data_IF_881825577547
#
_entry.id   IF_881825577547
#
_cell.length_a   1.000
_cell.length_b   1.000
_cell.length_c   1.000
_cell.angle_alpha   90.00
_cell.angle_beta   90.00
_cell.angle_gamma   90.00
#
_symmetry.space_group_name_H-M   'P 1'
#
loop_
_entity.id
_entity.type
_entity.pdbx_description
1 polymer ?
#
# COMPACT_ATOMS: atom_id res chain seq x y z
N UNK A 1 -39.97 4.90 -23.89
CA UNK A 1 -38.93 4.41 -23.72
C UNK A 1 -38.55 4.26 -22.55
N UNK A 2 -37.85 5.87 -22.21
CA UNK A 2 -36.96 5.93 -20.96
C UNK A 2 -37.49 5.52 -19.66
N UNK A 3 -39.27 5.34 -19.20
CA UNK A 3 -40.16 4.79 -18.34
C UNK A 3 -39.89 3.80 -18.11
N UNK A 4 -40.11 3.24 -19.03
CA UNK A 4 -40.27 1.12 -18.86
C UNK A 4 -39.06 0.72 -18.89
N UNK A 5 -37.85 1.48 -19.36
CA UNK A 5 -36.10 0.81 -18.51
C UNK A 5 -36.38 1.27 -17.09
N UNK A 6 -36.52 2.58 -16.78
CA UNK A 6 -36.63 2.74 -15.35
C UNK A 6 -37.28 1.42 -14.60
N UNK A 7 -38.49 1.45 -14.88
CA UNK A 7 -39.23 0.65 -14.03
C UNK A 7 -38.82 -1.23 -14.14
N UNK A 8 -37.81 -1.33 -15.13
CA UNK A 8 -37.45 -2.87 -15.48
C UNK A 8 -36.58 -3.23 -14.41
N UNK A 9 -34.96 -1.54 -14.70
CA UNK A 9 -34.45 -2.05 -13.34
C UNK A 9 -34.82 -1.41 -11.68
N UNK A 10 -36.10 -0.75 -11.51
CA UNK A 10 -35.80 -0.32 -10.09
C UNK A 10 -36.86 -2.05 -9.55
N UNK A 11 -37.34 -3.03 -10.41
CA UNK A 11 -37.55 -4.12 -9.63
C UNK A 11 -36.35 -5.22 -9.23
N UNK A 12 -35.08 -5.07 -9.89
CA UNK A 12 -33.88 -5.42 -9.11
C UNK A 12 -33.61 -4.87 -7.49
N UNK A 13 -34.00 -3.68 -7.59
CA UNK A 13 -33.72 -3.13 -5.71
C UNK A 13 -35.19 -3.80 -5.52
N UNK A 14 -36.48 -4.10 -5.84
CA UNK A 14 -37.04 -4.39 -4.95
C UNK A 14 -37.29 -5.68 -4.01
N UNK A 15 -36.69 -5.48 -2.49
CA UNK A 15 -36.45 -6.29 -1.92
C UNK A 15 -37.39 -5.33 -0.72
N UNK A 16 -38.49 -6.25 -0.59
CA UNK A 16 -39.26 -5.54 1.11
C UNK A 16 -39.46 -4.30 0.83
N UNK A 17 -40.86 -3.98 1.72
CA UNK A 17 -41.33 -2.43 1.73
C UNK A 17 -40.68 -1.30 2.56
N UNK A 18 -39.19 -1.86 3.03
CA UNK A 18 -38.78 -1.28 4.00
C UNK A 18 -37.26 -0.71 3.46
N UNK A 19 -37.43 0.04 2.49
CA UNK A 19 -36.20 0.57 1.53
C UNK A 19 -36.71 1.39 1.00
N UNK A 20 -35.74 2.62 1.65
CA UNK A 20 -35.62 4.36 1.15
C UNK A 20 -34.77 4.53 -0.19
N UNK A 21 -35.16 4.59 -1.39
CA UNK A 21 -34.56 5.01 -2.21
C UNK A 21 -33.81 6.69 -2.42
N UNK A 22 -32.76 7.39 -2.27
CA UNK A 22 -31.89 8.26 -2.79
C UNK A 22 -32.17 8.33 -4.29
N UNK A 23 -32.44 9.59 -4.54
CA UNK A 23 -32.42 10.01 -5.89
C UNK A 23 -31.76 11.38 -6.54
N UNK A 24 -31.12 11.50 -6.94
CA UNK A 24 -30.08 12.75 -7.36
C UNK A 24 -29.97 12.92 -8.80
N UNK A 25 -30.98 13.84 -9.58
CA UNK A 25 -30.78 14.45 -10.58
C UNK A 25 -29.83 15.22 -11.34
N UNK A 26 -28.70 15.99 -10.42
CA UNK A 26 -27.57 17.01 -10.71
C UNK A 26 -26.20 16.72 -10.18
N UNK A 27 -25.59 15.41 -10.27
CA UNK A 27 -24.14 14.90 -9.96
C UNK A 27 -23.60 15.13 -11.16
N UNK A 28 -22.64 16.43 -11.24
CA UNK A 28 -21.05 16.35 -11.86
C UNK A 28 -20.06 16.12 -11.21
N UNK A 29 -19.82 14.73 -12.03
CA UNK A 29 -18.32 13.96 -11.83
C UNK A 29 -17.76 13.26 -13.52
N UNK A 30 -16.66 13.12 -12.96
CA UNK A 30 -15.72 12.14 -14.27
C UNK A 30 -16.18 10.73 -14.58
N UNK A 31 -16.69 9.88 -13.87
CA UNK A 31 -16.86 8.83 -13.68
C UNK A 31 -17.94 8.31 -13.23
N UNK A 32 -18.53 7.08 -13.11
CA UNK A 32 -19.77 6.22 -12.59
C UNK A 32 -19.12 6.24 -10.83
N UNK A 33 -18.34 5.81 -10.49
CA UNK A 33 -17.63 5.99 -9.31
C UNK A 33 -17.82 7.55 -8.40
N UNK A 34 -17.22 8.38 -8.97
CA UNK A 34 -17.03 9.73 -8.61
C UNK A 34 -18.92 10.14 -7.97
N UNK A 35 -19.36 9.87 -9.40
CA UNK A 35 -20.83 10.06 -9.43
C UNK A 35 -21.36 9.41 -7.92
N UNK A 36 -21.34 8.62 -8.00
CA UNK A 36 -22.08 7.05 -6.56
C UNK A 36 -21.31 7.45 -5.08
N UNK A 37 -20.24 8.58 -5.18
CA UNK A 37 -19.45 8.95 -4.18
C UNK A 37 -19.83 9.81 -3.75
N UNK A 38 -20.24 10.77 -4.96
CA UNK A 38 -20.56 12.50 -4.39
C UNK A 38 -22.34 11.84 -4.12
N UNK A 39 -22.96 10.97 -4.31
CA UNK A 39 -24.42 10.69 -4.05
C UNK A 39 -24.46 10.00 -2.39
N UNK A 40 -23.43 9.06 -2.48
CA UNK A 40 -22.99 8.84 -1.14
C UNK A 40 -23.25 9.76 -0.08
N UNK A 41 -22.21 10.60 -0.10
CA UNK A 41 -21.71 11.66 1.04
C UNK A 41 -23.10 12.43 0.88
N UNK A 42 -23.76 12.72 0.13
CA UNK A 42 -24.74 13.78 0.11
C UNK A 42 -25.67 12.79 1.30
N UNK A 43 -26.33 11.55 0.60
CA UNK A 43 -27.20 10.72 1.72
C UNK A 43 -26.39 10.50 3.00
N UNK A 44 -25.16 9.99 3.51
CA UNK A 44 -24.51 10.62 4.98
C UNK A 44 -24.93 11.48 5.51
N UNK A 45 -24.64 12.69 4.61
CA UNK A 45 -24.84 13.79 5.32
C UNK A 45 -25.78 14.05 6.25
N UNK A 46 -27.18 13.78 5.31
CA UNK A 46 -28.89 13.75 5.84
C UNK A 46 -28.85 12.62 6.68
N UNK A 47 -28.22 11.18 6.80
CA UNK A 47 -28.55 10.52 7.67
C UNK A 47 -27.59 10.89 8.98
N UNK A 48 -26.41 11.69 8.93
CA UNK A 48 -25.79 12.03 10.17
C UNK A 48 -26.87 13.55 10.83
N UNK A 49 -27.43 14.08 10.36
CA UNK A 49 -28.32 14.89 10.98
C UNK A 49 -29.56 14.00 11.71
N UNK A 50 -29.97 13.13 10.52
CA UNK A 50 -31.13 12.71 11.54
C UNK A 50 -30.39 11.72 12.83
N UNK A 51 -29.45 11.29 12.62
CA UNK A 51 -28.88 10.22 13.47
C UNK A 51 -28.64 11.68 15.20
N UNK A 52 -28.15 12.74 14.61
CA UNK A 52 -27.74 13.70 15.82
C UNK A 52 -29.16 13.79 16.09
N UNK A 53 -30.60 13.58 15.94
CA UNK A 53 -31.45 13.79 16.67
C UNK A 53 -31.80 12.44 17.22
N UNK A 54 -31.89 11.20 16.63
CA UNK A 54 -32.14 9.86 17.04
C UNK A 54 -31.09 8.98 16.82
N UNK A 55 -30.08 9.00 18.23
CA UNK A 55 -28.97 8.12 18.10
C UNK A 55 -29.30 6.93 18.18
N UNK A 56 -30.50 6.39 18.05
CA UNK A 56 -30.57 4.82 18.32
C UNK A 56 -31.14 3.92 17.12
N UNK A 57 -31.45 5.16 15.96
CA UNK A 57 -31.36 4.58 14.56
C UNK A 57 -30.16 4.35 13.60
N UNK A 58 -29.62 3.18 13.36
CA UNK A 58 -28.31 3.22 12.88
C UNK A 58 -28.88 2.41 11.21
N UNK A 59 -28.93 3.53 10.47
CA UNK A 59 -29.32 3.28 8.95
C UNK A 59 -28.32 2.19 8.07
N UNK A 60 -28.96 1.14 7.72
CA UNK A 60 -27.78 0.67 6.55
C UNK A 60 -28.14 1.02 5.47
N UNK A 61 -27.00 0.93 4.91
CA UNK A 61 -27.36 1.23 3.37
C UNK A 61 -27.02 -0.36 2.32
N UNK A 62 -27.70 -0.20 1.11
CA UNK A 62 -27.34 -0.88 0.34
C UNK A 62 -25.89 -0.97 -0.38
N UNK A 63 -24.80 -1.84 -0.44
CA UNK A 63 -23.22 -1.66 -1.43
C UNK A 63 -23.95 -1.07 -2.55
N UNK A 64 -24.34 -1.07 -3.21
CA UNK A 64 -24.50 -0.45 -4.81
C UNK A 64 -25.44 0.25 -4.91
N UNK A 65 -24.92 1.35 -5.88
CA UNK A 65 -25.12 2.40 -6.15
C UNK A 65 -25.68 2.21 -7.51
N UNK A 66 -26.98 3.05 -8.59
CA UNK A 66 -27.03 3.16 -9.59
C UNK A 66 -26.59 4.25 -10.18
N UNK A 67 -26.13 4.55 -11.22
CA UNK A 67 -25.21 5.38 -11.98
C UNK A 67 -26.11 5.65 -13.03
N UNK A 68 -26.31 6.53 -13.93
CA UNK A 68 -27.37 6.99 -14.69
C UNK A 68 -27.11 8.27 -15.52
N UNK A 69 -25.76 8.02 -16.72
CA UNK A 69 -25.23 9.22 -17.19
C UNK A 69 -26.26 9.92 -18.46
N UNK A 70 -26.42 10.90 -18.60
CA UNK A 70 -27.11 11.56 -19.81
C UNK A 70 -27.16 11.11 -21.32
N UNK A 71 -26.02 10.47 -21.13
CA UNK A 71 -25.69 10.20 -22.77
C UNK A 71 -24.99 8.92 -23.07
N UNK A 72 -25.58 8.27 -21.75
CA UNK A 72 -25.01 6.38 -21.77
C UNK A 72 -26.90 6.40 -21.69
N UNK A 73 -27.22 5.11 -22.50
CA UNK A 73 -28.37 3.84 -22.81
C UNK A 73 -28.47 3.29 -21.68
N UNK A 74 -27.86 2.47 -20.84
CA UNK A 74 -27.64 1.51 -19.88
C UNK A 74 -26.69 1.88 -18.53
N UNK A 75 -27.92 1.95 -17.31
CA UNK A 75 -27.26 2.38 -16.16
C UNK A 75 -26.05 1.42 -15.94
N UNK A 76 -25.19 2.39 -15.51
CA UNK A 76 -24.14 1.40 -14.59
C UNK A 76 -24.26 1.42 -13.03
N UNK A 77 -23.99 0.29 -12.40
CA UNK A 77 -24.13 -0.14 -11.23
C UNK A 77 -22.73 -0.28 -10.13
N UNK A 78 -22.63 0.63 -9.45
CA UNK A 78 -21.56 0.89 -8.61
C UNK A 78 -21.55 0.14 -6.97
N UNK A 79 -20.53 -0.59 -7.14
CA UNK A 79 -20.44 -1.06 -5.65
C UNK A 79 -19.93 -0.42 -4.75
N UNK A 80 -20.47 -0.16 -3.64
CA UNK A 80 -19.47 0.80 -2.58
C UNK A 80 -18.93 -0.34 -1.81
N UNK A 81 -17.97 -0.26 -1.11
CA UNK A 81 -17.13 -1.12 -0.06
C UNK A 81 -15.81 -2.15 -0.67
N UNK A 82 -15.99 -1.97 -1.89
CA UNK A 82 -14.67 -2.68 -2.24
C UNK A 82 -13.46 -1.45 -2.39
N UNK A 83 -12.57 -1.00 -1.12
CA UNK A 83 -11.76 -0.37 -1.48
C UNK A 83 -10.72 -0.98 -2.29
N UNK A 84 -10.35 -0.25 -3.70
CA UNK A 84 -9.72 -0.60 -4.50
C UNK A 84 -7.85 -0.52 -4.00
N UNK A 85 -7.75 -0.23 -2.78
CA UNK A 85 -6.89 -0.13 -2.17
C UNK A 85 -5.68 -0.94 -1.30
N UNK A 86 -6.16 -2.02 -2.27
CA UNK A 86 -4.93 -2.94 -1.55
C UNK A 86 -3.90 -3.22 -2.10
N UNK A 87 -2.63 -3.23 -1.20
CA UNK A 87 -1.61 -3.35 -1.46
C UNK A 87 -1.04 -5.20 -1.69
N UNK A 88 -2.15 -6.05 -1.12
CA UNK A 88 -1.86 -7.52 -0.65
C UNK A 88 -3.10 -7.93 -1.67
N UNK A 89 -2.86 -8.23 -2.91
CA UNK A 89 -3.81 -8.86 -4.04
C UNK A 89 -3.56 -10.00 -4.13
N UNK A 90 -4.71 -11.16 -4.49
CA UNK A 90 -4.86 -12.18 -4.61
C UNK A 90 -4.65 -13.65 -3.93
N UNK A 91 -4.56 -12.90 -2.47
CA UNK A 91 -4.31 -14.12 -1.47
C UNK A 91 -5.58 -14.88 -1.31
N UNK A 92 -6.19 -15.81 -1.32
CA UNK A 92 -7.16 -16.52 -0.69
C UNK A 92 -7.86 -16.65 0.51
N UNK A 93 -9.29 -16.85 0.88
CA UNK A 93 -9.44 -16.49 2.22
C UNK A 93 -8.42 -17.20 3.14
N UNK A 94 -8.94 -18.55 2.64
CA UNK A 94 -8.36 -19.84 3.48
C UNK A 94 -6.54 -19.45 3.70
N UNK A 95 -6.44 -18.90 2.70
CA UNK A 95 -4.33 -18.66 2.89
C UNK A 95 -4.35 -17.55 3.62
N UNK A 96 -5.29 -16.43 3.62
CA UNK A 96 -5.21 -15.32 4.66
C UNK A 96 -5.38 -15.24 5.99
N UNK A 97 -6.55 -16.46 6.26
CA UNK A 97 -6.60 -16.87 7.93
C UNK A 97 -5.95 -17.36 8.46
N UNK A 98 -5.20 -18.49 7.71
CA UNK A 98 -3.97 -19.31 8.16
C UNK A 98 -2.60 -18.36 8.39
N UNK A 99 -2.44 -17.18 7.33
CA UNK A 99 -1.74 -15.98 7.41
C UNK A 99 -2.24 -15.26 8.74
N UNK A 100 -2.88 -14.90 9.22
CA UNK A 100 -3.12 -14.28 10.17
C UNK A 100 -3.26 -14.85 11.54
N UNK A 101 -3.67 -16.10 11.26
CA UNK A 101 -3.44 -16.89 12.95
C UNK A 101 -2.00 -17.07 12.94
N UNK A 102 -1.26 -17.72 12.13
CA UNK A 102 0.42 -17.71 12.45
C UNK A 102 0.87 -16.09 13.30
N UNK A 103 0.53 -15.13 12.23
CA UNK A 103 1.33 -13.66 12.61
C UNK A 103 0.84 -13.36 13.94
N UNK A 104 -0.45 -13.13 14.18
CA UNK A 104 -1.35 -13.08 15.70
C UNK A 104 -0.36 -14.04 16.34
N UNK A 105 -0.33 -15.67 16.53
CA UNK A 105 0.03 -16.50 17.18
C UNK A 105 1.57 -15.64 17.76
N UNK A 106 2.37 -15.38 16.39
CA UNK A 106 3.65 -14.90 16.59
C UNK A 106 3.99 -13.78 17.69
N UNK A 107 2.77 -12.70 17.26
CA UNK A 107 3.08 -11.41 17.81
C UNK A 107 2.59 -11.59 19.17
N UNK A 108 1.91 -12.16 20.05
CA UNK A 108 1.54 -12.61 21.13
C UNK A 108 2.52 -13.04 21.78
N UNK A 109 3.24 -13.76 21.14
CA UNK A 109 4.29 -14.90 21.79
C UNK A 109 5.80 -13.79 22.24
N UNK A 110 5.81 -12.86 21.11
CA UNK A 110 7.26 -12.41 20.75
C UNK A 110 7.22 -11.00 21.18
N UNK A 111 6.04 -10.26 20.99
CA UNK A 111 6.07 -8.50 20.90
C UNK A 111 4.87 -8.16 21.24
N UNK A 112 4.32 -8.98 22.26
CA UNK A 112 3.24 -8.18 23.66
C UNK A 112 3.22 -6.98 24.39
N UNK A 113 4.48 -6.41 24.18
CA UNK A 113 4.40 -4.89 25.01
C UNK A 113 4.04 -4.27 23.46
N UNK A 114 4.26 -4.38 22.40
CA UNK A 114 3.86 -3.73 21.71
C UNK A 114 2.45 -4.24 20.73
N UNK A 115 1.80 -4.94 20.90
CA UNK A 115 0.22 -5.14 20.75
C UNK A 115 -0.91 -4.40 20.73
N UNK A 116 -0.71 -3.32 22.01
CA UNK A 116 -1.50 -2.50 22.31
C UNK A 116 -1.42 -1.32 21.24
N UNK A 117 -0.10 -0.74 20.52
CA UNK A 117 -0.17 0.19 19.69
C UNK A 117 -0.50 -0.49 18.00
N UNK A 118 -0.22 -1.66 18.03
CA UNK A 118 -0.14 -2.34 16.69
C UNK A 118 -1.73 -2.58 16.95
N UNK A 119 -2.28 -3.16 17.70
CA UNK A 119 -4.13 -3.26 17.52
C UNK A 119 -4.56 -2.16 17.12
N UNK A 120 -4.33 -1.14 17.75
CA UNK A 120 -4.73 0.85 17.92
C UNK A 120 -4.42 0.85 16.23
N UNK A 121 -3.48 0.86 15.35
CA UNK A 121 -3.29 0.62 14.10
C UNK A 121 -3.84 0.38 12.84
N UNK A 122 -3.90 -1.18 13.57
CA UNK A 122 -4.88 -1.86 12.89
C UNK A 122 -6.60 -1.77 12.40
N UNK A 123 -6.91 -1.69 13.77
CA UNK A 123 -8.23 -1.06 14.09
C UNK A 123 -8.51 0.43 13.09
N UNK A 124 -7.27 1.28 12.77
CA UNK A 124 -7.34 2.80 12.36
C UNK A 124 -7.47 2.78 10.84
N UNK A 125 -6.47 1.28 10.65
CA UNK A 125 -7.00 0.89 9.02
C UNK A 125 -8.39 0.57 8.78
N UNK A 126 -8.39 -0.51 9.82
CA UNK A 126 -9.87 -1.01 9.67
C UNK A 126 -10.62 -0.25 9.26
N UNK A 127 -11.33 0.81 10.01
CA UNK A 127 -11.62 1.30 10.30
C UNK A 127 -12.00 3.04 8.98
N UNK A 128 -11.09 2.91 8.20
CA UNK A 128 -10.74 3.56 7.37
C UNK A 128 -11.35 2.55 5.91
N UNK A 129 -10.87 1.71 5.77
CA UNK A 129 -11.61 0.67 5.04
C UNK A 129 -13.04 0.81 5.07
N UNK A 130 -13.93 0.96 6.20
CA UNK A 130 -15.27 0.68 6.13
C UNK A 130 -15.50 2.33 6.57
N UNK A 131 -15.11 3.03 6.34
CA UNK A 131 -15.54 4.48 6.33
C UNK A 131 -16.68 4.77 5.60
N UNK A 132 -17.71 5.56 5.59
CA UNK A 132 -18.66 5.68 4.56
C UNK A 132 -18.13 7.29 3.73
N UNK A 133 -17.23 7.61 4.26
CA UNK A 133 -16.48 8.94 3.38
C UNK A 133 -14.83 8.61 3.30
N UNK A 134 -14.39 9.60 2.18
CA UNK A 134 -13.12 9.72 2.41
C UNK A 134 -12.45 10.39 2.97
N UNK A 135 -13.11 11.40 3.66
CA UNK A 135 -12.20 12.68 4.68
C UNK A 135 -12.09 11.45 6.12
N UNK A 136 -13.34 10.86 6.46
CA UNK A 136 -12.99 10.02 8.32
C UNK A 136 -11.81 8.86 7.84
N UNK A 137 -11.93 8.07 6.35
CA UNK A 137 -11.21 7.07 5.85
C UNK A 137 -9.54 7.58 6.13
N UNK A 138 -9.76 9.06 5.49
CA UNK A 138 -8.27 9.70 4.96
C UNK A 138 -7.82 10.04 6.46
N UNK A 139 -8.01 10.78 8.12
CA UNK A 139 -7.93 10.94 9.07
C UNK A 139 -7.86 9.79 9.30
N UNK A 140 -8.40 8.48 9.20
CA UNK A 140 -8.23 7.22 10.39
C UNK A 140 -6.63 6.56 9.81
N UNK A 141 -6.35 7.07 8.19
CA UNK A 141 -5.12 6.21 8.03
C UNK A 141 -3.52 7.07 8.21
N UNK A 142 -4.20 8.28 8.53
CA UNK A 142 -2.75 8.94 8.91
C UNK A 142 -2.68 9.05 10.57
N UNK A 143 -4.02 8.99 11.03
CA UNK A 143 -3.79 8.77 12.67
C UNK A 143 -3.32 7.50 12.96
N UNK A 144 -3.58 6.22 12.02
CA UNK A 144 -2.71 4.69 12.27
C UNK A 144 -1.17 5.27 11.52
N UNK A 145 -0.78 5.99 11.25
CA UNK A 145 0.41 6.59 10.78
C UNK A 145 0.93 7.49 11.51
N UNK A 146 0.45 7.56 12.73
CA UNK A 146 1.09 8.51 13.63
C UNK A 146 0.91 7.38 15.12
N UNK A 147 -0.02 6.75 14.70
CA UNK A 147 0.54 6.22 16.79
C UNK A 147 1.47 4.92 16.10
N UNK A 148 1.81 4.57 14.68
CA UNK A 148 2.97 3.59 14.39
C UNK A 148 4.28 4.51 14.44
N UNK A 149 4.49 5.36 13.92
CA UNK A 149 5.79 5.92 14.15
C UNK A 149 6.57 6.62 15.09
N UNK A 150 7.74 6.91 14.92
CA UNK A 150 8.75 6.78 16.30
C UNK A 150 8.67 7.87 16.79
N UNK A 151 8.31 8.27 18.06
CA UNK A 151 8.41 9.56 18.55
C UNK A 151 9.99 10.87 18.53
N UNK A 152 11.21 9.58 18.84
CA UNK A 152 12.09 9.95 18.82
C UNK A 152 12.74 10.68 17.91
N UNK A 153 12.06 10.50 16.28
CA UNK A 153 13.32 10.63 15.05
C UNK A 153 12.42 12.61 14.60
N UNK A 154 11.79 12.98 15.43
CA UNK A 154 11.37 14.15 15.17
C UNK A 154 10.46 15.29 15.79
N UNK A 155 10.47 16.52 16.10
CA UNK A 155 9.46 17.10 16.82
C UNK A 155 8.30 17.35 17.37
N UNK A 156 7.81 17.09 16.00
CA UNK A 156 6.00 16.94 15.41
C UNK A 156 5.70 15.78 14.57
N UNK A 157 4.42 15.83 14.69
CA UNK A 157 4.21 14.98 13.98
C UNK A 157 4.10 14.37 12.67
N UNK A 158 4.47 15.57 11.65
CA UNK A 158 4.81 15.16 10.53
C UNK A 158 6.57 15.00 10.29
N UNK A 159 7.58 15.59 11.35
CA UNK A 159 8.44 14.66 11.32
C UNK A 159 8.95 13.54 11.93
N UNK A 160 7.83 13.15 12.59
CA UNK A 160 7.56 11.70 13.26
C UNK A 160 7.52 10.56 12.27
N UNK A 161 6.34 11.19 11.33
CA UNK A 161 5.78 10.14 10.12
C UNK A 161 6.49 10.18 9.17
N UNK A 162 7.45 11.29 8.52
CA UNK A 162 8.20 11.27 7.60
C UNK A 162 9.56 10.98 7.96
N UNK A 163 10.23 10.74 9.02
CA UNK A 163 11.47 10.69 9.75
C UNK A 163 11.58 8.68 9.88
N UNK A 164 10.15 8.35 10.15
CA UNK A 164 9.88 6.48 10.00
C UNK A 164 10.43 5.93 9.15
N UNK A 165 8.91 6.62 8.60
CA UNK A 165 8.29 6.04 6.94
C UNK A 165 9.74 6.29 5.87
N UNK A 166 9.93 7.10 5.52
CA UNK A 166 11.06 7.33 4.33
C UNK A 166 12.16 6.56 4.72
N UNK A 167 12.71 6.41 5.17
CA UNK A 167 13.98 4.98 5.38
C UNK A 167 13.61 3.87 5.20
N UNK A 168 12.53 3.50 5.40
CA UNK A 168 11.96 2.16 5.26
C UNK A 168 11.29 2.21 3.86
N UNK A 169 10.47 2.75 3.36
CA UNK A 169 10.53 2.74 2.15
C UNK A 169 11.39 3.32 0.99
N UNK A 170 12.60 3.87 0.98
CA UNK A 170 13.94 3.90 0.23
C UNK A 170 14.62 2.46 0.79
N UNK A 171 14.50 1.69 2.06
CA UNK A 171 15.20 0.74 1.77
C UNK A 171 14.58 -0.28 1.02
N UNK A 172 13.15 -0.63 1.01
CA UNK A 172 12.19 -1.74 0.45
C UNK A 172 12.42 -1.19 -0.95
N UNK A 173 12.68 -0.15 -1.97
CA UNK A 173 12.35 0.31 -2.83
C UNK A 173 12.76 -0.34 -4.16
N UNK A 174 14.08 -0.93 -4.44
CA UNK A 174 14.55 -1.70 -5.25
C UNK A 174 13.57 -3.05 -5.02
N UNK A 175 13.61 -3.79 -3.79
CA UNK A 175 12.42 -4.58 -3.82
C UNK A 175 11.15 -4.66 -4.13
N UNK A 176 10.23 -3.40 -3.98
CA UNK A 176 8.88 -3.01 -4.50
C UNK A 176 9.25 -3.13 -6.37
N UNK A 177 10.82 -2.05 -6.72
CA UNK A 177 10.52 -2.17 -8.17
C UNK A 177 11.19 -3.63 -8.75
N UNK A 178 11.29 -4.02 -8.51
CA UNK A 178 11.51 -5.77 -8.81
C UNK A 178 10.59 -6.57 -8.87
N UNK A 179 9.71 -6.45 -7.83
CA UNK A 179 8.36 -6.74 -7.81
C UNK A 179 7.38 -6.50 -8.52
N UNK A 180 7.42 -5.39 -8.75
CA UNK A 180 6.43 -4.83 -9.84
C UNK A 180 7.22 -4.89 -11.45
N UNK A 181 8.44 -5.25 -11.51
CA UNK A 181 8.98 -5.74 -12.50
C UNK A 181 8.47 -7.12 -13.37
N UNK A 182 8.88 -7.72 -12.10
CA UNK A 182 8.67 -9.11 -12.62
C UNK A 182 7.02 -9.35 -12.38
N UNK A 183 6.39 -8.99 -12.10
CA UNK A 183 4.88 -9.17 -12.29
C UNK A 183 4.68 -8.22 -13.84
N UNK A 184 5.19 -7.27 -14.47
CA UNK A 184 4.85 -6.79 -15.76
C UNK A 184 6.16 -7.59 -16.50
N UNK A 185 6.92 -8.43 -16.35
CA UNK A 185 7.54 -9.06 -17.67
C UNK A 185 6.45 -10.71 -17.40
N UNK A 186 6.10 -11.11 -16.49
CA UNK A 186 5.05 -12.12 -16.52
C UNK A 186 3.75 -11.59 -17.41
N UNK A 187 3.13 -10.70 -17.26
CA UNK A 187 2.11 -10.27 -17.99
C UNK A 187 2.21 -10.04 -19.30
N UNK A 188 3.58 -9.54 -19.93
CA UNK A 188 4.00 -8.74 -20.97
C UNK A 188 4.54 -10.41 -22.20
N UNK A 189 5.34 -10.96 -21.24
CA UNK A 189 6.26 -12.35 -22.27
C UNK A 189 4.99 -13.85 -22.02
N UNK A 190 5.14 -14.59 -22.98
CA UNK A 190 4.23 -15.49 -22.48
C UNK A 190 4.92 -16.44 -21.77
N UNK A 191 4.28 -17.39 -21.27
CA UNK A 191 5.17 -18.12 -20.15
C UNK A 191 6.24 -18.83 -20.36
N UNK A 192 5.77 -19.44 -21.46
CA UNK A 192 7.36 -20.36 -21.54
C UNK A 192 8.52 -19.56 -21.92
N UNK A 193 8.62 -18.53 -22.66
CA UNK A 193 9.22 -17.20 -22.71
C UNK A 193 10.32 -16.55 -21.29
N UNK A 194 8.88 -16.55 -20.46
CA UNK A 194 9.56 -15.64 -19.12
C UNK A 194 10.17 -16.99 -18.52
N UNK A 195 9.85 -18.30 -18.30
CA UNK A 195 10.44 -19.40 -17.93
C UNK A 195 11.95 -19.60 -18.16
N UNK A 196 12.40 -19.68 -19.86
CA UNK A 196 13.55 -19.54 -20.10
C UNK A 196 14.16 -18.79 -19.78
N UNK A 197 13.70 -17.64 -19.65
CA UNK A 197 14.51 -15.62 -19.17
C UNK A 197 14.75 -16.20 -18.16
N UNK A 198 14.05 -17.13 -16.74
CA UNK A 198 14.77 -17.04 -15.82
C UNK A 198 15.67 -17.96 -15.23
N UNK A 199 15.34 -19.39 -16.47
CA UNK A 199 16.59 -20.37 -16.66
C UNK A 199 17.75 -20.23 -16.78
N UNK A 200 17.85 -19.05 -17.69
CA UNK A 200 19.19 -18.58 -18.29
C UNK A 200 19.86 -17.66 -16.75
N UNK A 201 19.28 -17.43 -15.67
CA UNK A 201 19.55 -16.63 -14.69
C UNK A 201 20.13 -17.20 -13.62
N UNK A 202 21.27 -17.41 -13.42
CA UNK A 202 22.33 -17.78 -12.53
C UNK A 202 22.23 -17.46 -11.23
N UNK A 203 22.32 -16.33 -10.93
CA UNK A 203 22.45 -15.45 -9.92
C UNK A 203 21.11 -15.55 -9.30
N UNK A 204 20.93 -15.85 -8.01
CA UNK A 204 20.06 -15.82 -7.07
C UNK A 204 19.04 -16.98 -7.49
N UNK A 205 18.60 -17.43 -6.05
CA UNK A 205 17.31 -18.91 -5.80
C UNK A 205 15.56 -18.69 -5.96
N UNK A 206 15.50 -17.60 -5.66
CA UNK A 206 13.73 -16.70 -6.09
C UNK A 206 13.87 -16.15 -7.56
N UNK A 207 12.52 -16.30 -7.73
CA UNK A 207 11.90 -15.57 -8.29
C UNK A 207 12.39 -14.18 -8.79
N UNK A 208 12.37 -13.26 -7.90
CA UNK A 208 12.67 -12.09 -7.48
C UNK A 208 13.76 -11.94 -7.85
N UNK A 209 15.11 -12.61 -6.94
CA UNK A 209 16.47 -12.17 -6.88
C UNK A 209 16.76 -12.44 -8.41
N UNK A 210 16.17 -13.52 -9.43
CA UNK A 210 16.64 -13.89 -10.68
C UNK A 210 16.05 -12.64 -11.03
N UNK A 211 15.26 -11.90 -10.93
CA UNK A 211 14.70 -10.57 -11.60
C UNK A 211 15.58 -9.12 -11.41
N UNK A 212 15.82 -9.08 -10.17
CA UNK A 212 16.54 -8.50 -10.27
C UNK A 212 18.20 -8.14 -10.61
N UNK A 213 18.80 -9.69 -10.36
CA UNK A 213 19.87 -9.79 -11.08
C UNK A 213 19.63 -9.41 -12.42
N UNK A 214 18.87 -10.03 -13.44
CA UNK A 214 18.52 -9.51 -14.91
C UNK A 214 18.74 -7.76 -14.65
N UNK A 215 17.74 -7.28 -14.08
CA UNK A 215 17.51 -5.89 -14.24
C UNK A 215 18.90 -5.06 -14.06
N UNK A 216 20.05 -5.53 -12.59
CA UNK A 216 20.74 -4.85 -12.22
C UNK A 216 22.27 -5.15 -12.64
N UNK A 217 22.23 -6.37 -12.63
CA UNK A 217 23.88 -7.03 -13.22
C UNK A 217 23.94 -6.93 -14.50
N UNK A 218 25.19 -6.28 -15.07
CA UNK A 218 25.79 -6.12 -15.89
C UNK A 218 26.12 -7.42 -17.22
N UNK A 219 26.13 -8.10 -16.37
CA UNK A 219 26.07 -9.50 -17.06
C UNK A 219 24.95 -9.65 -17.93
N UNK A 220 24.42 -9.30 -17.73
CA UNK A 220 22.46 -10.22 -18.32
C UNK A 220 22.56 -9.04 -19.66
N UNK A 221 23.28 -8.15 -19.80
CA UNK A 221 23.21 -7.23 -20.77
C UNK A 221 22.61 -7.73 -22.08
N UNK A 222 23.25 -8.87 -22.31
CA UNK A 222 22.82 -9.21 -23.59
C UNK A 222 21.51 -9.94 -23.74
N UNK A 223 21.08 -10.91 -22.45
CA UNK A 223 20.04 -11.14 -22.28
C UNK A 223 19.00 -10.07 -22.24
N UNK A 224 19.35 -9.25 -21.59
CA UNK A 224 17.81 -8.04 -21.82
C UNK A 224 17.69 -7.48 -22.94
N UNK A 225 19.32 -7.70 -23.94
CA UNK A 225 18.67 -7.32 -25.40
C UNK A 225 17.69 -8.02 -26.05
N UNK A 226 18.10 -9.23 -25.64
CA UNK A 226 17.08 -10.38 -26.50
C UNK A 226 15.43 -10.15 -25.84
N UNK A 227 15.72 -9.72 -24.81
CA UNK A 227 13.88 -9.74 -23.83
C UNK A 227 13.40 -8.39 -24.46
N UNK A 228 14.36 -7.53 -24.58
CA UNK A 228 13.38 -6.12 -25.13
C UNK A 228 13.33 -5.97 -27.00
N UNK A 229 13.65 -7.19 -27.65
CA UNK A 229 13.30 -7.47 -28.86
C UNK A 229 12.16 -8.43 -29.09
N UNK A 230 11.74 -9.08 -27.57
CA UNK A 230 10.69 -10.33 -27.54
C UNK A 230 9.61 -8.70 -27.12
N UNK A 231 9.69 -8.01 -25.95
CA UNK A 231 8.97 -6.79 -25.69
C UNK A 231 8.54 -5.56 -26.60
N UNK A 232 8.49 -5.96 -28.18
CA UNK A 232 8.63 -5.09 -29.32
C UNK A 232 7.32 -3.73 -28.81
N UNK A 233 5.83 -4.81 -28.45
CA UNK A 233 4.70 -4.20 -28.06
C UNK A 233 4.76 -3.12 -26.88
N UNK A 234 5.69 -3.79 -25.95
CA UNK A 234 6.00 -2.77 -24.84
C UNK A 234 6.85 -1.83 -24.51
N UNK A 235 6.55 -0.62 -25.09
CA UNK A 235 7.88 0.35 -25.21
C UNK A 235 8.26 1.11 -24.03
N UNK A 236 7.12 0.99 -23.09
CA UNK A 236 7.38 1.71 -21.53
C UNK A 236 8.18 0.61 -21.01
N UNK A 237 8.01 -0.87 -21.22
CA UNK A 237 8.88 -1.60 -20.04
C UNK A 237 10.25 -1.77 -20.61
N UNK A 238 10.05 -1.40 -22.12
CA UNK A 238 11.91 -1.81 -22.36
C UNK A 238 12.78 -0.36 -22.07
N UNK A 239 11.74 0.29 -21.89
CA UNK A 239 12.40 1.97 -21.74
C UNK A 239 12.77 1.62 -20.02
N UNK A 240 11.97 1.39 -19.20
CA UNK A 240 12.15 1.04 -17.62
C UNK A 240 13.33 0.09 -17.64
N UNK A 241 13.32 -1.35 -18.48
CA UNK A 241 14.58 -2.41 -18.33
C UNK A 241 16.21 -1.43 -18.46
N UNK A 242 16.27 -0.47 -19.30
CA UNK A 242 17.40 0.13 -19.92
C UNK A 242 18.10 1.16 -18.60
N UNK A 243 16.41 1.74 -18.40
CA UNK A 243 16.28 3.17 -17.31
C UNK A 243 17.71 2.68 -16.52
N UNK A 244 16.80 1.46 -15.63
CA UNK A 244 17.40 0.74 -14.59
C UNK A 244 18.84 0.39 -14.36
N UNK A 245 18.87 -0.55 -15.86
CA UNK A 245 20.50 -1.11 -16.19
C UNK A 245 21.31 -0.31 -16.32
N UNK A 246 20.60 1.05 -16.41
CA UNK A 246 21.77 1.88 -16.76
C UNK A 246 22.19 3.35 -15.42
N UNK A 247 21.61 2.70 -14.46
CA UNK A 247 21.80 3.33 -13.50
C UNK A 247 22.15 2.13 -12.37
N UNK A 248 22.38 0.79 -12.80
CA UNK A 248 22.66 -0.07 -11.88
C UNK A 248 24.40 0.05 -12.44
N UNK A 249 24.86 0.58 -13.35
CA UNK A 249 26.47 0.79 -13.77
C UNK A 249 27.57 1.10 -12.55
N UNK A 250 26.36 2.00 -12.45
CA UNK A 250 27.41 2.99 -10.52
C UNK A 250 26.65 2.45 -9.21
N UNK A 251 27.08 1.86 -8.23
CA UNK A 251 26.34 1.89 -7.15
C UNK A 251 25.80 3.40 -6.46
N UNK A 252 26.63 4.14 -6.95
CA UNK A 252 26.10 5.81 -6.93
C UNK A 252 25.07 6.07 -7.70
N UNK A 253 24.78 5.44 -8.48
CA UNK A 253 23.82 6.25 -9.56
C UNK A 253 22.52 5.52 -8.76
N UNK A 254 22.45 4.37 -8.52
CA UNK A 254 21.42 3.72 -8.31
C UNK A 254 20.51 4.16 -6.05
N UNK A 255 22.21 4.82 -5.71
CA UNK A 255 21.62 5.16 -4.38
C UNK A 255 20.72 6.57 -4.71
N UNK A 256 21.42 7.67 -5.74
CA UNK A 256 20.63 8.67 -6.22
C UNK A 256 19.48 8.80 -6.75
N UNK A 257 19.43 7.58 -7.63
CA UNK A 257 17.93 6.93 -7.92
C UNK A 257 16.54 6.79 -6.14
N UNK A 258 17.07 5.85 -5.53
CA UNK A 258 16.43 6.07 -4.33
C UNK A 258 16.15 7.23 -3.60
N UNK A 259 17.04 8.19 -3.57
CA UNK A 259 17.13 9.41 -2.73
C UNK A 259 16.17 10.23 -3.71
N UNK A 260 15.70 10.50 -5.29
CA UNK A 260 15.48 10.87 -5.65
C UNK A 260 13.50 10.32 -4.95
N UNK A 261 13.52 8.76 -5.15
CA UNK A 261 12.06 8.60 -5.19
C UNK A 261 11.85 9.40 -3.21
N UNK A 262 13.04 9.20 -2.85
CA UNK A 262 12.60 9.26 -1.27
C UNK A 262 11.86 10.47 -0.96
N UNK A 263 12.62 12.12 -1.94
CA UNK A 263 12.09 13.55 -1.98
C UNK A 263 11.06 13.56 -2.60
N UNK A 264 10.66 12.66 -3.83
CA UNK A 264 9.14 12.12 -4.27
C UNK A 264 8.09 12.28 -2.57
N UNK A 265 8.48 11.14 -1.94
CA UNK A 265 7.35 10.45 -1.02
C UNK A 265 7.34 11.38 0.22
N UNK A 266 8.45 12.35 0.52
CA UNK A 266 8.58 13.40 1.46
C UNK A 266 7.56 14.71 0.86
N UNK A 267 7.74 14.85 -0.08
CA UNK A 267 7.04 15.88 -0.57
C UNK A 267 5.56 15.61 -0.47
N UNK A 268 5.10 14.49 -1.10
CA UNK A 268 3.87 13.63 -0.68
C UNK A 268 3.56 14.02 0.28
N UNK A 269 4.32 13.24 1.50
CA UNK A 269 3.86 13.04 2.64
C UNK A 269 3.36 14.70 3.49
N UNK A 270 4.38 15.50 2.75
CA UNK A 270 3.61 17.17 3.58
C UNK A 270 2.35 17.38 2.81
N UNK A 271 2.15 17.07 1.63
CA UNK A 271 0.96 17.25 0.90
C UNK A 271 -0.61 16.97 1.70
N UNK A 272 0.28 15.42 2.09
CA UNK A 272 -1.25 14.71 2.95
C UNK A 272 -1.25 14.92 3.78
N UNK A 273 -0.21 15.87 5.06
CA UNK A 273 -0.23 16.44 5.98
C UNK A 273 -0.85 17.58 5.98
N UNK A 274 -0.96 18.62 5.12
CA UNK A 274 -1.17 19.48 4.56
C UNK A 274 -3.21 19.44 4.49
N UNK A 275 -3.57 18.16 3.92
CA UNK A 275 -4.81 17.81 3.58
C UNK A 275 -5.15 17.53 4.91
N UNK A 276 -5.10 16.44 5.39
CA UNK A 276 -5.42 16.44 7.40
C UNK A 276 -5.62 17.60 7.78
N UNK A 277 -4.62 18.73 8.06
CA UNK A 277 -4.92 19.82 8.78
C UNK A 277 -5.93 20.62 8.32
N UNK A 278 -5.99 20.82 6.87
CA UNK A 278 -7.30 21.42 6.17
C UNK A 278 -8.24 20.28 6.66
N UNK A 279 -8.36 19.54 6.57
CA UNK A 279 -10.16 18.85 7.43
C UNK A 279 -10.00 18.83 9.01
N UNK A 280 -9.29 18.52 9.43
CA UNK A 280 -9.57 18.93 10.77
C UNK A 280 -9.80 20.50 11.31
N UNK A 281 -9.21 21.45 10.72
CA UNK A 281 -9.49 23.23 11.15
C UNK A 281 -10.49 22.98 10.33
N UNK A 282 -10.65 23.45 8.99
CA UNK A 282 -11.48 23.89 8.54
C UNK A 282 -12.58 23.34 7.59
N UNK A 283 -12.76 21.83 8.23
CA UNK A 283 -13.38 20.84 7.38
C UNK A 283 -13.56 21.00 5.75
N UNK A 284 -12.30 21.73 5.05
CA UNK A 284 -12.13 21.93 3.38
C UNK A 284 -11.71 20.36 3.15
N UNK A 285 -12.53 19.87 1.99
CA UNK A 285 -12.28 18.46 1.51
C UNK A 285 -11.82 19.21 0.36
N UNK A 286 -10.33 18.69 -0.28
CA UNK A 286 -9.82 18.82 -1.60
C UNK A 286 -10.29 17.58 -2.23
N UNK A 287 -11.14 18.28 -3.96
CA UNK A 287 -11.18 17.37 -4.90
C UNK A 287 -10.17 16.02 -4.98
N UNK A 288 -8.91 16.02 -4.89
CA UNK A 288 -7.87 14.68 -4.65
C UNK A 288 -8.05 14.19 -3.78
N UNK A 289 -8.97 14.29 -2.83
CA UNK A 289 -8.66 13.44 -1.19
C UNK A 289 -8.39 11.55 -1.63
N UNK A 290 -9.38 11.50 -2.71
CA UNK A 290 -9.41 9.96 -3.02
C UNK A 290 -8.02 9.40 -3.26
N UNK A 291 -7.41 10.14 -4.02
CA UNK A 291 -6.01 9.76 -4.73
C UNK A 291 -4.85 10.09 -3.47
N UNK A 292 -5.38 11.05 -2.67
CA UNK A 292 -3.77 10.89 -1.66
C UNK A 292 -4.15 9.80 -0.62
N UNK A 293 -5.94 9.77 -0.32
CA UNK A 293 -5.63 8.73 0.68
C UNK A 293 -5.36 6.89 0.13
N UNK A 294 -5.44 7.42 -1.25
CA UNK A 294 -4.79 5.85 -1.84
C UNK A 294 -3.44 5.44 -1.38
N UNK A 295 -2.51 6.70 -1.87
CA UNK A 295 -1.23 6.50 -1.49
C UNK A 295 -1.01 6.43 -0.07
N UNK A 296 -1.51 7.47 0.87
CA UNK A 296 -1.69 6.96 2.00
C UNK A 296 -1.70 5.62 2.92
N UNK A 297 -2.60 4.99 2.36
CA UNK A 297 -3.20 3.53 2.53
C UNK A 297 -1.60 2.55 1.84
N UNK A 298 -1.28 3.02 0.95
CA UNK A 298 -0.11 2.03 0.30
C UNK A 298 1.48 2.37 1.26
N UNK A 299 0.96 3.76 1.74
CA UNK A 299 1.99 3.96 2.71
C UNK A 299 2.13 3.28 4.28
N UNK A 300 1.08 3.34 4.90
CA UNK A 300 0.46 2.95 5.78
C UNK A 300 0.72 0.80 5.92
N UNK A 301 0.08 0.58 5.06
CA UNK A 301 0.28 -1.00 4.46
C UNK A 301 1.97 -1.38 4.35
N UNK A 302 2.84 -0.95 3.82
CA UNK A 302 4.02 -1.35 3.99
C UNK A 302 4.30 -0.80 5.48
N UNK A 303 4.80 0.02 5.94
CA UNK A 303 4.65 0.04 7.52
C UNK A 303 4.32 -0.48 8.50
N UNK A 304 2.97 -1.12 8.29
CA UNK A 304 2.61 -2.07 8.98
C UNK A 304 3.03 -3.60 9.10
N UNK A 305 3.26 -3.88 7.23
CA UNK A 305 3.83 -5.08 7.11
C UNK A 305 5.76 -5.08 7.41
N UNK A 306 6.09 -4.06 7.40
CA UNK A 306 7.42 -4.05 7.37
C UNK A 306 7.44 -4.63 9.25
N UNK A 307 6.70 -3.88 10.35
CA UNK A 307 5.98 -4.28 11.44
C UNK A 307 5.77 -5.26 12.20
N UNK A 308 4.87 -6.18 11.29
CA UNK A 308 4.38 -7.31 11.28
C UNK A 308 5.83 -8.51 11.17
N UNK A 309 6.20 -8.39 10.15
CA UNK A 309 7.40 -9.29 9.40
C UNK A 309 8.84 -9.11 10.67
N UNK A 310 9.24 -7.79 11.65
CA UNK A 310 10.15 -7.80 12.41
C UNK A 310 9.94 -8.23 13.82
N UNK A 311 8.52 -7.98 14.22
CA UNK A 311 7.88 -8.48 15.49
C UNK A 311 7.81 -9.88 15.32
N UNK A 312 7.69 -10.73 14.26
CA UNK A 312 6.95 -11.76 13.82
C UNK A 312 7.92 -12.80 14.25
N UNK A 313 9.25 -12.65 13.79
CA UNK A 313 10.66 -12.92 13.10
C UNK A 313 11.22 -13.34 14.92
N UNK A 314 10.65 -12.74 16.16
CA UNK A 314 10.88 -13.77 17.34
C UNK A 314 12.00 -13.69 18.33
N UNK A 315 12.95 -13.16 17.68
CA UNK A 315 14.60 -13.00 18.10
C UNK A 315 15.25 -11.90 18.60
N UNK A 316 14.71 -10.68 18.20
CA UNK A 316 15.53 -10.06 18.54
C UNK A 316 14.69 -8.24 19.05
N UNK A 317 13.23 -8.16 18.65
CA UNK A 317 12.78 -7.47 18.96
C UNK A 317 10.91 -7.38 19.62
N UNK A 318 11.04 -7.12 20.87
CA UNK A 318 9.61 -7.33 21.52
C UNK A 318 9.07 -5.87 21.86
N UNK A 319 9.96 -4.78 21.25
CA UNK A 319 9.13 -3.46 21.09
C UNK A 319 9.61 -2.81 19.99
N UNK A 320 8.32 -2.42 19.35
CA UNK A 320 7.91 -1.86 17.81
C UNK A 320 9.13 -0.72 17.69
N UNK A 321 9.46 0.06 18.79
CA UNK A 321 10.09 1.26 18.55
C UNK A 321 12.32 0.52 18.00
N UNK A 322 12.41 -0.59 18.88
CA UNK A 322 13.27 -1.25 18.77
C UNK A 322 13.46 -1.66 16.99
N UNK A 323 12.47 -2.00 16.69
CA UNK A 323 12.05 -3.17 15.27
C UNK A 323 11.95 -2.15 14.82
N UNK A 324 11.51 -0.98 14.57
CA UNK A 324 11.58 0.64 13.61
C UNK A 324 13.03 1.10 13.26
N UNK A 325 13.78 1.68 14.65
CA UNK A 325 15.32 1.88 15.09
C UNK A 325 15.65 1.09 13.70
N UNK A 326 15.89 -0.69 13.96
CA UNK A 326 16.73 -1.33 13.23
C UNK A 326 16.47 -1.11 11.64
N UNK A 327 15.09 -0.78 11.44
CA UNK A 327 14.69 -0.95 9.80
C UNK A 327 15.26 0.78 9.48
N UNK A 328 15.84 1.48 9.99
CA UNK A 328 16.16 2.89 9.96
C UNK A 328 17.59 2.85 9.91
N UNK A 329 18.46 1.83 10.83
CA UNK A 329 19.69 1.65 10.70
C UNK A 329 19.86 0.59 9.71
N UNK A 330 19.21 0.02 9.11
CA UNK A 330 19.48 -1.17 8.02
C UNK A 330 19.14 0.08 6.42
N UNK A 331 19.02 1.16 6.35
CA UNK A 331 18.60 2.20 5.35
C UNK A 331 20.25 3.09 5.05
N UNK A 332 20.74 2.82 6.46
CA UNK A 332 21.49 4.09 6.38
C UNK A 332 22.94 3.18 6.43
N UNK A 333 23.04 1.70 6.68
CA UNK A 333 23.61 0.79 5.66
C UNK A 333 23.74 0.56 4.66
N UNK A 334 22.48 0.47 3.67
CA UNK A 334 22.44 0.08 2.51
C UNK A 334 22.99 1.43 1.67
N UNK A 335 22.68 2.65 2.28
CA UNK A 335 23.25 3.82 1.90
C UNK A 335 24.69 4.35 1.66
N UNK A 336 25.07 3.64 2.42
CA UNK A 336 27.06 3.33 2.91
C UNK A 336 27.20 1.86 1.51
N UNK A 337 27.14 1.26 1.77
CA UNK A 337 26.99 0.34 0.50
C UNK A 337 27.16 0.74 -0.57
N UNK A 338 25.83 1.41 -1.03
CA UNK A 338 25.56 2.06 -2.90
C UNK A 338 26.40 3.48 -2.56
N UNK A 339 27.12 3.83 -2.01
CA UNK A 339 27.97 5.15 -2.00
C UNK A 339 29.43 4.87 -2.37
N UNK A 340 29.26 4.18 -3.81
CA UNK A 340 30.87 3.94 -4.11
C UNK A 340 30.31 3.98 -6.04
N UNK A 341 31.84 4.53 -6.43
CA UNK A 341 31.70 4.12 -8.07
C UNK A 341 31.78 2.94 -8.47
N UNK A 342 31.34 1.70 -7.67
CA UNK A 342 31.97 0.27 -8.31
C UNK A 342 30.20 0.02 -8.77
N UNK A 343 30.26 -1.15 -9.77
CA UNK A 343 29.23 -1.63 -10.61
C UNK A 343 29.22 -3.37 -9.26
N UNK A 344 27.80 -2.95 -9.49
CA UNK A 344 26.88 -4.03 -8.94
C UNK A 344 27.75 -5.25 -8.72
N UNK A 345 27.25 -6.49 -7.98
CA UNK A 345 28.55 -7.85 -7.83
C UNK A 345 26.92 -8.55 -7.73
N UNK A 346 26.97 -9.74 -7.65
CA UNK A 346 26.34 -11.04 -7.36
C UNK A 346 26.14 -10.93 -5.69
N UNK A 347 26.51 -10.52 -4.68
CA UNK A 347 26.66 -10.50 -3.26
C UNK A 347 25.46 -9.40 -3.07
N UNK A 348 25.38 -8.49 -4.16
CA UNK A 348 24.76 -6.85 -3.88
C UNK A 348 23.61 -7.16 -3.93
N UNK A 349 23.27 -8.40 -5.10
CA UNK A 349 21.64 -8.37 -4.93
C UNK A 349 20.89 -8.86 -3.95
N UNK A 350 21.17 -9.66 -2.97
CA UNK A 350 20.44 -9.85 -1.99
C UNK A 350 19.88 -8.48 -1.14
N UNK A 351 21.55 -8.04 -0.94
CA UNK A 351 21.29 -6.47 -0.02
C UNK A 351 19.87 -5.76 -0.60
N UNK A 352 20.18 -5.66 -1.77
CA UNK A 352 19.11 -4.88 -3.06
C UNK A 352 17.73 -5.11 -2.21
N UNK A 353 17.24 -6.15 -2.31
CA UNK A 353 15.97 -6.69 -2.61
C UNK A 353 15.63 -7.10 -0.87
N UNK A 354 16.20 -7.99 -0.61
CA UNK A 354 15.79 -8.10 1.39
C UNK A 354 17.21 -8.03 1.98
N UNK A 355 17.24 -6.87 2.24
CA UNK A 355 17.81 -6.12 3.20
C UNK A 355 17.43 -6.01 4.98
N UNK A 356 18.59 -7.15 4.98
CA UNK A 356 19.19 -7.75 6.13
C UNK A 356 18.75 -7.88 7.32
N UNK A 357 17.90 -9.15 7.08
CA UNK A 357 17.81 -10.39 8.03
C UNK A 357 18.81 -11.18 8.31
N UNK A 358 20.21 -10.54 9.02
CA UNK A 358 21.11 -11.65 9.44
C UNK A 358 20.09 -12.85 9.76
N UNK A 359 20.53 -13.98 9.35
CA UNK A 359 20.24 -15.35 9.93
C UNK A 359 20.69 -15.55 10.63
N UNK A 360 20.43 -14.88 11.83
CA UNK A 360 21.35 -15.42 13.18
C UNK A 360 20.63 -16.53 13.73
N UNK A 361 21.12 -17.87 14.00
CA UNK A 361 20.90 -19.20 15.08
C UNK A 361 19.74 -18.84 15.59
N UNK A 362 18.92 -19.34 16.00
CA UNK A 362 18.04 -19.57 16.80
C UNK A 362 18.53 -19.26 18.39
N UNK A 363 18.01 -18.56 18.76
CA UNK A 363 18.55 -17.99 19.99
C UNK A 363 17.41 -17.66 20.61
N UNK A 364 16.34 -18.29 22.15
CA UNK A 364 15.45 -18.14 22.25
C UNK A 364 15.60 -17.10 23.71
N UNK A 365 14.98 -15.93 22.90
CA UNK A 365 14.75 -15.09 24.27
C UNK A 365 13.41 -14.78 24.56
N UNK A 366 13.21 -15.27 25.60
CA UNK A 366 11.89 -15.05 26.21
C UNK A 366 11.91 -13.72 26.92
N UNK A 367 11.05 -13.06 26.63
CA UNK A 367 10.50 -11.38 26.58
C UNK A 367 10.24 -11.45 28.22
N UNK A 368 11.26 -10.95 28.52
CA UNK A 368 10.77 -10.27 30.34
C UNK A 368 10.15 -9.06 30.62
N UNK A 369 8.83 -8.87 30.14
CA UNK A 369 8.05 -7.94 30.62
C UNK A 369 7.43 -8.67 32.20
N UNK A 370 8.55 -8.08 32.65
CA UNK A 370 8.01 -8.26 34.14
C UNK A 370 6.38 -7.10 34.83
N UNK A 371 5.51 -7.72 34.78
CA UNK A 371 4.18 -6.76 35.17
C UNK A 371 4.66 -5.74 36.43
N UNK A 372 4.44 -4.53 35.34
CA UNK A 372 4.97 -2.96 36.15
C UNK A 372 2.76 -2.83 35.97
N UNK A 373 2.08 -3.43 37.51
CA UNK A 373 1.18 -3.43 38.16
C UNK A 373 1.10 -2.05 38.01
#
# INVERSE_FOLDING_TARGET
ASDVYKRQNYKKFKHDDDYVIFHFDDIEAYDDNGASHIAFERVNLFLSFFTAVDNKIEPKFHDVAMVVEESASVPAFVSFGNSEYSVIEGMQIEEASIYAERLITKLIKHARCSLPRLTKAVALHNNSLKSPDYSGGFLSLWSALEVLSLKSVGNNDLEQVTGTILPILQLKYFQSVTNDFSKKLKGALQQESYERLLSKITVGDSEIEKTAAFIFLEEYGSLRNECCKELSAYPVLRYRIHTLSDAAKEKKALLNTSEKYRKRVEWHLSRIYRTRNALVHSGAVPRNIRYLGEHLHFYLDLLMLECFEKLSCGVQFCELDNALLDSLLSCEILKKQLNSKDQLKSDDIQALIAPVFTKQDEFEYTCDCEEQT
#
